data_IF_349286181475
#
_entry.id   IF_349286181475
#
_cell.length_a   1.000
_cell.length_b   1.000
_cell.length_c   1.000
_cell.angle_alpha   90.00
_cell.angle_beta   90.00
_cell.angle_gamma   90.00
#
_symmetry.space_group_name_H-M   'P 1'
#
loop_
_entity.id
_entity.type
_entity.pdbx_description
1 polymer ?
#
# COMPACT_ATOMS: atom_id res chain seq x y z
N UNK A 1 -20.60 -27.13 14.35
CA UNK A 1 -20.74 -27.10 12.40
C UNK A 1 -20.59 -26.13 11.82
N UNK A 2 -22.15 -25.72 12.50
CA UNK A 2 -23.00 -24.30 12.19
C UNK A 2 -21.70 -22.98 11.78
N UNK A 3 -21.03 -22.98 12.98
CA UNK A 3 -20.04 -21.58 12.73
C UNK A 3 -19.06 -21.82 11.63
N UNK A 4 -18.14 -22.79 11.56
CA UNK A 4 -17.06 -22.98 10.55
C UNK A 4 -18.31 -23.24 8.94
N UNK A 5 -19.30 -23.79 8.46
CA UNK A 5 -20.25 -23.08 7.58
C UNK A 5 -20.40 -22.19 7.04
N UNK A 6 -20.63 -21.42 8.48
CA UNK A 6 -21.14 -19.51 7.83
C UNK A 6 -19.66 -18.87 7.19
N UNK A 7 -18.40 -19.39 7.97
CA UNK A 7 -17.23 -18.64 7.41
C UNK A 7 -16.92 -18.98 5.80
N UNK A 8 -17.17 -20.25 5.73
CA UNK A 8 -16.82 -21.03 4.65
C UNK A 8 -17.82 -20.63 3.57
N UNK A 9 -19.26 -20.44 3.47
CA UNK A 9 -20.18 -19.72 2.94
C UNK A 9 -19.77 -18.13 2.91
N UNK A 10 -19.12 -17.11 3.19
CA UNK A 10 -19.12 -15.95 3.15
C UNK A 10 -17.66 -15.76 2.72
N UNK A 11 -16.64 -17.05 2.49
CA UNK A 11 -15.59 -17.26 1.94
C UNK A 11 -15.64 -17.32 0.30
N UNK A 12 -16.97 -18.18 -0.20
CA UNK A 12 -17.77 -18.59 -1.88
C UNK A 12 -18.24 -17.27 -1.99
N UNK A 13 -19.28 -16.59 -0.94
CA UNK A 13 -19.84 -15.50 -1.36
C UNK A 13 -19.12 -14.16 -1.99
N UNK A 14 -17.89 -14.15 -0.98
CA UNK A 14 -17.02 -13.02 -1.03
C UNK A 14 -16.23 -13.02 -2.58
N UNK A 15 -15.99 -14.49 -2.55
CA UNK A 15 -15.25 -14.68 -4.04
C UNK A 15 -15.89 -14.51 -5.27
N UNK A 16 -17.36 -15.18 -5.16
CA UNK A 16 -18.12 -14.62 -6.27
C UNK A 16 -18.68 -12.95 -6.87
N UNK A 17 -18.83 -12.35 -5.58
CA UNK A 17 -19.01 -11.23 -5.53
C UNK A 17 -18.01 -10.23 -6.42
N UNK A 18 -16.86 -10.70 -5.82
CA UNK A 18 -15.80 -10.01 -6.27
C UNK A 18 -15.48 -10.01 -7.85
N UNK A 19 -14.99 -11.49 -7.76
CA UNK A 19 -15.16 -12.21 -9.54
C UNK A 19 -15.97 -11.50 -10.23
N UNK A 20 -16.73 -11.78 -10.10
CA UNK A 20 -17.96 -11.72 -11.17
C UNK A 20 -17.92 -10.38 -12.03
N UNK A 21 -17.78 -8.77 -11.47
CA UNK A 21 -17.55 -8.02 -12.09
C UNK A 21 -16.05 -7.27 -12.28
N UNK A 22 -15.42 -8.61 -12.14
CA UNK A 22 -14.00 -8.45 -13.04
C UNK A 22 -13.80 -9.10 -14.12
N UNK A 23 -14.61 -10.56 -13.95
CA UNK A 23 -14.92 -11.21 -15.17
C UNK A 23 -15.89 -10.34 -16.07
N UNK A 24 -16.99 -9.73 -16.12
CA UNK A 24 -17.95 -9.33 -17.08
C UNK A 24 -16.55 -8.25 -17.65
N UNK A 25 -15.68 -7.53 -16.68
CA UNK A 25 -15.34 -6.48 -17.63
C UNK A 25 -14.33 -7.36 -18.41
N UNK A 26 -13.53 -8.27 -18.10
CA UNK A 26 -13.15 -8.57 -18.97
C UNK A 26 -13.35 -9.23 -19.87
N UNK A 27 -14.58 -10.20 -19.90
CA UNK A 27 -15.10 -10.49 -21.39
C UNK A 27 -15.55 -9.36 -22.13
N UNK A 28 -16.13 -8.16 -21.61
CA UNK A 28 -16.41 -7.44 -22.57
C UNK A 28 -15.11 -6.99 -23.28
N UNK A 29 -14.27 -6.12 -22.66
CA UNK A 29 -13.09 -6.20 -23.05
C UNK A 29 -12.30 -7.01 -24.89
N UNK A 30 -12.26 -8.55 -24.06
CA UNK A 30 -11.81 -9.61 -24.97
C UNK A 30 -13.12 -9.60 -26.30
N UNK A 31 -14.36 -9.27 -25.63
CA UNK A 31 -15.58 -9.49 -27.01
C UNK A 31 -15.60 -8.37 -27.90
N UNK A 32 -14.71 -7.17 -27.29
CA UNK A 32 -14.74 -5.61 -28.27
C UNK A 32 -13.25 -5.95 -28.84
N UNK A 33 -12.03 -6.35 -28.72
CA UNK A 33 -11.22 -6.03 -28.89
C UNK A 33 -9.99 -7.57 -29.66
N UNK A 34 -10.96 -8.89 -28.83
CA UNK A 34 -10.20 -10.13 -28.62
C UNK A 34 -10.53 -11.34 -29.53
N UNK A 35 -12.05 -10.83 -29.74
CA UNK A 35 -12.67 -12.26 -30.03
C UNK A 35 -12.41 -12.88 -31.39
N UNK A 36 -11.98 -11.79 -32.08
CA UNK A 36 -11.98 -12.29 -33.92
C UNK A 36 -10.78 -13.32 -33.79
N UNK A 37 -9.95 -13.87 -32.65
CA UNK A 37 -8.79 -13.96 -32.84
C UNK A 37 -8.18 -14.87 -31.62
N UNK A 38 -9.39 -14.84 -30.60
CA UNK A 38 -9.33 -15.48 -29.05
C UNK A 38 -10.16 -16.20 -28.68
N UNK A 39 -9.60 -17.68 -27.34
CA UNK A 39 -10.75 -18.16 -27.14
C UNK A 39 -11.31 -17.62 -25.55
N UNK A 40 -12.71 -17.62 -25.69
CA UNK A 40 -13.28 -17.59 -24.62
C UNK A 40 -12.87 -17.96 -23.05
N UNK A 41 -11.92 -18.91 -23.17
CA UNK A 41 -11.58 -19.76 -21.72
C UNK A 41 -10.12 -18.95 -21.67
N UNK A 42 -9.10 -18.68 -22.36
CA UNK A 42 -7.86 -17.19 -22.18
C UNK A 42 -8.63 -16.01 -21.20
N UNK A 43 -10.11 -15.49 -21.88
CA UNK A 43 -10.60 -14.68 -21.72
C UNK A 43 -10.32 -14.62 -19.89
N UNK A 44 -11.59 -15.93 -19.67
CA UNK A 44 -11.80 -16.06 -18.22
C UNK A 44 -10.73 -16.30 -17.54
N UNK A 45 -9.95 -17.06 -18.03
CA UNK A 45 -8.26 -16.92 -17.51
C UNK A 45 -7.33 -15.56 -17.22
N UNK A 46 -7.38 -14.87 -17.56
CA UNK A 46 -6.96 -13.25 -17.49
C UNK A 46 -8.30 -12.90 -16.44
N UNK A 47 -9.28 -13.07 -16.56
CA UNK A 47 -10.12 -12.26 -15.50
C UNK A 47 -9.70 -13.10 -14.17
N UNK A 48 -9.17 -14.64 -14.04
CA UNK A 48 -8.75 -15.07 -12.93
C UNK A 48 -7.58 -14.16 -12.82
N UNK A 49 -6.77 -13.83 -13.22
CA UNK A 49 -5.12 -13.08 -13.15
C UNK A 49 -5.39 -11.75 -12.33
N UNK A 50 -6.30 -11.00 -13.00
CA UNK A 50 -6.41 -9.81 -12.58
C UNK A 50 -7.37 -9.73 -11.30
N UNK A 51 -8.21 -11.13 -11.39
CA UNK A 51 -8.48 -11.31 -9.71
C UNK A 51 -7.79 -11.62 -8.51
N UNK A 52 -7.02 -12.61 -9.19
CA UNK A 52 -5.52 -12.85 -8.04
C UNK A 52 -4.76 -12.02 -7.91
N UNK A 53 -3.99 -10.39 -9.08
CA UNK A 53 -3.69 -9.70 -8.78
C UNK A 53 -4.08 -8.42 -7.94
N UNK A 54 -5.75 -8.21 -7.71
CA UNK A 54 -6.77 -7.30 -7.16
C UNK A 54 -5.99 -7.67 -5.34
N UNK A 55 -6.19 -9.03 -5.24
CA UNK A 55 -5.44 -9.89 -4.14
C UNK A 55 -4.10 -9.97 -3.63
N UNK A 56 -3.19 -9.61 -4.08
CA UNK A 56 -1.69 -8.87 -4.36
C UNK A 56 -0.72 -10.11 -4.49
N UNK A 57 -1.80 -11.13 -5.41
CA UNK A 57 -0.91 -12.76 -5.90
C UNK A 57 0.03 -11.99 -6.76
N UNK A 58 1.13 -12.80 -6.65
CA UNK A 58 2.07 -12.18 -8.20
C UNK A 58 2.45 -13.33 -8.85
N UNK A 59 3.16 -12.92 -9.93
CA UNK A 59 2.93 -14.06 -11.29
C UNK A 59 4.76 -13.95 -11.69
N UNK A 60 5.22 -15.40 -11.45
CA UNK A 60 6.35 -15.46 -12.41
C UNK A 60 5.96 -16.10 -14.04
N UNK A 61 6.86 -14.98 -14.82
CA UNK A 61 6.46 -14.92 -16.10
C UNK A 61 7.81 -15.72 -16.76
N UNK A 62 7.41 -16.53 -18.22
CA UNK A 62 8.32 -16.82 -18.99
C UNK A 62 8.06 -15.69 -20.01
N UNK A 63 8.87 -14.99 -20.69
CA UNK A 63 8.46 -13.96 -21.63
C UNK A 63 8.43 -14.36 -23.31
N UNK A 64 7.21 -14.37 -24.03
CA UNK A 64 7.83 -15.26 -25.28
C UNK A 64 7.91 -13.70 -25.95
N UNK A 65 8.73 -14.58 -27.22
CA UNK A 65 9.41 -15.76 -27.80
C UNK A 65 10.52 -16.18 -27.05
N UNK A 66 11.01 -14.93 -26.30
CA UNK A 66 12.80 -15.68 -25.80
C UNK A 66 12.37 -16.38 -24.95
N UNK A 67 11.66 -16.88 -24.21
CA UNK A 67 11.38 -17.74 -23.34
C UNK A 67 11.81 -17.37 -21.71
N UNK A 68 12.72 -15.99 -21.85
CA UNK A 68 13.22 -15.86 -20.52
C UNK A 68 12.33 -14.94 -19.36
N UNK A 69 13.35 -15.79 -18.33
CA UNK A 69 12.16 -15.36 -16.96
C UNK A 69 11.96 -13.97 -16.68
N UNK A 70 10.80 -13.52 -16.60
CA UNK A 70 9.87 -12.23 -15.49
C UNK A 70 9.25 -12.38 -14.15
N UNK A 71 8.71 -11.35 -14.40
CA UNK A 71 7.90 -11.31 -13.02
C UNK A 71 7.02 -9.88 -12.71
N UNK A 72 5.64 -10.47 -12.36
CA UNK A 72 5.16 -9.75 -12.42
C UNK A 72 4.51 -9.62 -10.92
N UNK A 73 4.87 -8.72 -10.23
CA UNK A 73 5.04 -8.23 -8.63
C UNK A 73 4.70 -6.67 -8.48
N UNK A 74 4.83 -5.94 -9.45
CA UNK A 74 4.09 -4.55 -9.06
C UNK A 74 2.58 -4.78 -9.19
N UNK A 75 1.61 -4.61 -7.87
CA UNK A 75 0.65 -4.46 -8.14
C UNK A 75 0.27 -3.12 -7.56
N UNK A 76 -0.71 -2.82 -8.06
CA UNK A 76 -1.44 -1.62 -7.25
C UNK A 76 -2.16 -1.58 -6.33
N UNK A 77 -1.54 -0.74 -5.04
CA UNK A 77 -1.40 -0.82 -3.81
C UNK A 77 -3.76 -0.37 -3.59
N UNK A 78 -4.05 0.60 -4.63
CA UNK A 78 -5.25 0.84 -4.23
C UNK A 78 -6.25 0.04 -5.12
N UNK A 79 -5.93 -1.02 -5.96
CA UNK A 79 -6.61 -2.00 -6.00
C UNK A 79 -6.84 -2.95 -4.97
N UNK A 80 -6.27 -2.82 -3.62
CA UNK A 80 -6.35 -3.61 -2.35
C UNK A 80 -7.80 -3.49 -2.06
N UNK A 81 -8.13 -2.06 -2.11
CA UNK A 81 -9.31 -1.47 -1.79
C UNK A 81 -10.97 -2.57 -1.83
N UNK A 82 -10.96 -2.82 -3.11
CA UNK A 82 -11.86 -4.31 -3.53
C UNK A 82 -12.01 -4.94 -2.90
N UNK A 83 -11.06 -6.04 -2.52
CA UNK A 83 -11.33 -7.11 -1.66
C UNK A 83 -11.12 -6.66 -0.15
N UNK A 84 -10.72 -5.47 0.13
CA UNK A 84 -11.19 -5.04 1.58
C UNK A 84 -12.58 -4.52 1.71
N UNK A 85 -13.12 -4.17 0.95
CA UNK A 85 -14.63 -3.73 0.97
C UNK A 85 -15.52 -4.89 1.22
N UNK A 86 -15.27 -5.88 0.25
CA UNK A 86 -15.70 -7.26 0.34
C UNK A 86 -15.72 -8.10 1.41
N UNK A 87 -14.50 -8.04 2.32
CA UNK A 87 -14.65 -8.87 3.53
C UNK A 87 -14.91 -8.01 4.55
N UNK A 88 -14.82 -6.67 4.41
CA UNK A 88 -15.96 -6.03 5.54
C UNK A 88 -17.52 -5.82 5.26
N UNK A 89 -17.98 -6.29 3.98
CA UNK A 89 -18.91 -7.01 4.13
C UNK A 89 -19.01 -8.02 4.65
N UNK A 90 -18.57 -9.18 4.20
CA UNK A 90 -18.48 -10.99 5.09
C UNK A 90 -18.21 -10.26 6.67
N UNK A 91 -17.66 -9.54 6.50
CA UNK A 91 -17.56 -9.42 8.76
C UNK A 91 -18.41 -8.87 9.08
N UNK A 92 -19.24 -7.98 8.40
CA UNK A 92 -20.50 -7.23 9.31
C UNK A 92 -21.65 -8.35 9.45
N UNK A 93 -21.60 -8.96 7.91
CA UNK A 93 -22.38 -10.67 8.40
C UNK A 93 -22.54 -11.01 9.16
N UNK A 94 -21.36 -11.78 9.14
CA UNK A 94 -20.81 -12.69 10.59
C UNK A 94 -20.80 -11.97 11.87
N UNK A 95 -20.88 -10.77 12.06
CA UNK A 95 -20.70 -10.41 13.34
C UNK A 95 -22.84 -9.64 13.81
N UNK A 96 -23.32 -9.91 12.69
CA UNK A 96 -24.44 -9.18 12.78
C UNK A 96 -25.30 -10.66 13.75
N UNK A 97 -25.21 -12.05 13.01
CA UNK A 97 -25.43 -13.25 13.86
C UNK A 97 -24.83 -13.91 14.82
N UNK A 98 -23.39 -13.75 14.78
CA UNK A 98 -22.22 -14.74 16.01
C UNK A 98 -21.38 -13.40 16.46
N UNK A 99 -21.47 -14.36 17.29
CA UNK A 99 -20.59 -13.71 18.89
C UNK A 99 -19.17 -14.63 19.74
N UNK A 100 -18.47 -14.15 20.13
CA UNK A 100 -17.59 -14.18 20.93
C UNK A 100 -17.08 -15.93 20.25
N UNK A 101 -16.80 -16.84 20.80
CA UNK A 101 -16.16 -18.39 19.98
C UNK A 101 -16.80 -18.54 18.63
N UNK A 102 -17.62 -18.44 18.53
CA UNK A 102 -18.65 -19.17 17.39
C UNK A 102 -17.81 -18.02 16.40
N UNK A 103 -18.18 -16.43 16.59
CA UNK A 103 -17.66 -15.71 15.60
C UNK A 103 -15.98 -16.18 14.90
N UNK A 104 -15.36 -16.55 16.21
CA UNK A 104 -13.86 -16.40 15.72
C UNK A 104 -13.75 -17.40 14.92
N UNK A 105 -14.30 -18.96 15.40
CA UNK A 105 -14.49 -20.10 14.33
C UNK A 105 -14.57 -19.57 13.09
N UNK A 106 -15.67 -18.81 13.15
CA UNK A 106 -16.51 -18.55 11.57
C UNK A 106 -15.38 -17.05 10.83
N UNK A 107 -14.77 -16.14 11.11
CA UNK A 107 -13.18 -15.82 10.87
C UNK A 107 -12.58 -16.68 10.71
N UNK A 108 -12.08 -17.39 11.30
CA UNK A 108 -11.13 -18.21 10.85
C UNK A 108 -11.29 -19.39 9.69
N UNK A 109 -12.46 -19.62 9.47
CA UNK A 109 -13.42 -20.48 8.36
C UNK A 109 -13.00 -19.90 7.31
N UNK A 110 -13.64 -18.33 7.20
CA UNK A 110 -13.44 -17.87 6.33
C UNK A 110 -12.35 -17.23 5.56
N UNK A 111 -11.28 -17.39 6.83
CA UNK A 111 -9.57 -17.12 5.83
C UNK A 111 -9.19 -18.21 5.33
N UNK A 112 -9.26 -19.57 6.29
CA UNK A 112 -9.06 -20.55 5.32
C UNK A 112 -9.51 -20.97 4.16
N UNK A 113 -10.96 -21.02 4.06
CA UNK A 113 -11.57 -21.40 3.02
C UNK A 113 -11.11 -20.55 1.57
N UNK A 114 -11.15 -19.30 2.23
CA UNK A 114 -10.44 -18.08 0.81
C UNK A 114 -9.02 -18.21 0.43
N UNK A 115 -8.18 -18.87 1.64
CA UNK A 115 -6.77 -19.29 1.06
C UNK A 115 -6.81 -20.31 0.04
N UNK A 116 -7.35 -21.36 0.37
CA UNK A 116 -8.07 -22.56 -0.88
C UNK A 116 -8.57 -21.99 -2.35
N UNK A 117 -9.34 -21.21 -1.89
CA UNK A 117 -9.96 -20.56 -2.91
C UNK A 117 -8.57 -19.63 -4.11
N UNK A 118 -7.91 -18.97 -3.58
CA UNK A 118 -6.58 -18.17 -4.00
C UNK A 118 -5.93 -19.18 -4.76
N UNK A 119 -5.42 -20.21 -3.98
CA UNK A 119 -4.57 -21.46 -4.23
C UNK A 119 -5.04 -22.12 -5.14
N UNK A 120 -6.07 -22.83 -5.27
CA UNK A 120 -6.64 -23.48 -6.46
C UNK A 120 -7.02 -22.73 -7.94
N UNK A 121 -7.79 -21.04 -7.62
CA UNK A 121 -7.86 -20.69 -8.62
C UNK A 121 -5.98 -20.27 -9.52
N UNK A 122 -4.94 -20.27 -8.58
CA UNK A 122 -3.61 -20.00 -8.87
C UNK A 122 -3.34 -21.48 -9.65
N UNK A 123 -3.56 -22.21 -8.95
CA UNK A 123 -3.32 -23.86 -9.86
C UNK A 123 -3.68 -23.83 -11.27
N UNK A 124 -4.96 -23.71 -10.98
CA UNK A 124 -6.04 -23.92 -12.26
C UNK A 124 -5.48 -23.07 -13.41
N UNK A 125 -5.28 -22.02 -12.78
CA UNK A 125 -5.43 -20.58 -13.90
C UNK A 125 -3.61 -20.58 -14.40
N UNK A 126 -2.86 -21.46 -14.08
CA UNK A 126 -1.21 -21.51 -14.53
C UNK A 126 -0.90 -22.16 -16.40
N UNK A 127 -0.48 -21.37 -16.49
CA UNK A 127 -0.17 -21.65 -18.35
C UNK A 127 1.68 -21.72 -18.32
N UNK A 128 2.34 -22.10 -19.28
CA UNK A 128 3.42 -22.13 -19.37
C UNK A 128 4.52 -20.82 -19.55
N UNK A 129 3.47 -19.33 -19.90
CA UNK A 129 3.92 -18.27 -19.73
C UNK A 129 3.55 -17.36 -18.35
N UNK A 130 2.33 -17.75 -18.09
CA UNK A 130 2.08 -17.31 -16.35
C UNK A 130 1.75 -18.00 -15.88
N UNK A 131 2.57 -18.00 -15.05
CA UNK A 131 2.31 -18.63 -13.18
C UNK A 131 1.78 -18.12 -11.98
N UNK A 132 0.77 -17.88 -11.43
CA UNK A 132 0.39 -17.04 -10.39
C UNK A 132 1.23 -17.76 -9.32
N UNK A 133 2.15 -17.17 -8.37
CA UNK A 133 2.71 -17.65 -6.79
C UNK A 133 1.59 -18.06 -5.59
N UNK A 134 0.99 -19.05 -5.91
CA UNK A 134 0.12 -19.73 -5.06
C UNK A 134 0.42 -19.36 -3.59
N UNK A 135 1.92 -19.46 -2.75
CA UNK A 135 2.10 -19.40 -1.81
C UNK A 135 1.90 -17.90 -1.18
N UNK A 136 1.93 -16.66 -1.98
CA UNK A 136 1.96 -15.88 -1.21
C UNK A 136 0.63 -15.47 -0.77
N UNK A 137 -0.68 -16.79 -1.41
CA UNK A 137 -2.36 -16.61 -1.13
C UNK A 137 -2.29 -16.50 0.68
N UNK A 138 -1.67 -17.25 1.52
CA UNK A 138 -1.62 -16.75 3.40
C UNK A 138 -1.23 -15.90 3.61
N UNK A 139 -0.52 -15.03 3.34
CA UNK A 139 0.24 -13.54 3.59
C UNK A 139 -1.09 -12.73 3.14
N UNK A 140 -1.00 -12.54 1.98
CA UNK A 140 -2.34 -12.34 1.14
C UNK A 140 -3.65 -12.09 1.90
N UNK A 141 -4.06 -13.03 2.49
CA UNK A 141 -5.05 -13.27 3.26
C UNK A 141 -5.30 -12.67 4.56
N UNK A 142 -4.22 -12.67 5.09
CA UNK A 142 -4.48 -12.15 6.37
C UNK A 142 -4.24 -10.72 6.54
N UNK A 143 -3.28 -10.45 5.43
CA UNK A 143 -3.14 -8.86 5.73
C UNK A 143 -4.24 -8.20 5.17
N UNK A 144 -5.33 -9.11 4.07
CA UNK A 144 -6.38 -8.10 4.32
C UNK A 144 -7.81 -8.51 4.82
N UNK A 145 -7.50 -9.68 5.62
CA UNK A 145 -8.62 -10.18 6.41
C UNK A 145 -8.32 -8.94 7.59
N UNK A 146 -6.86 -8.90 8.20
CA UNK A 146 -6.66 -7.91 9.55
C UNK A 146 -6.79 -6.47 8.84
N UNK A 147 -6.56 -6.07 7.89
CA UNK A 147 -7.23 -4.59 7.68
C UNK A 147 -8.64 -4.72 7.27
N UNK A 148 -9.59 -5.18 6.79
CA UNK A 148 -10.77 -5.02 6.88
C UNK A 148 -11.04 -5.20 8.36
N UNK A 149 -10.46 -6.22 9.11
CA UNK A 149 -11.25 -6.33 10.45
C UNK A 149 -10.99 -5.29 11.24
N UNK A 150 -9.89 -4.70 11.06
CA UNK A 150 -9.19 -3.05 12.10
C UNK A 150 -10.19 -2.09 11.56
N UNK A 151 -10.44 -1.81 10.45
CA UNK A 151 -11.11 -0.70 10.11
C UNK A 151 -12.67 -0.61 10.13
N UNK A 152 -13.01 -1.94 10.59
CA UNK A 152 -14.27 -2.13 11.31
C UNK A 152 -14.13 -2.37 12.37
N UNK A 153 -13.65 -2.41 13.47
CA UNK A 153 -13.05 -2.45 14.39
C UNK A 153 -13.31 -1.25 15.27
N UNK A 154 -12.75 0.10 14.66
CA UNK A 154 -12.55 1.22 15.24
C UNK A 154 -13.50 1.69 14.88
N UNK A 155 -14.69 1.66 13.81
CA UNK A 155 -15.68 2.21 13.43
C UNK A 155 -16.86 1.80 14.87
N UNK A 156 -17.11 0.66 15.32
CA UNK A 156 -17.56 -0.17 16.09
C UNK A 156 -17.38 0.27 17.69
N UNK A 157 -16.13 -0.08 18.16
CA UNK A 157 -15.40 0.41 19.27
C UNK A 157 -15.32 2.08 20.24
N UNK A 158 -16.33 2.02 20.74
CA UNK A 158 -16.12 3.08 21.53
C UNK A 158 -14.98 2.95 22.77
N UNK A 159 -14.33 2.07 22.72
CA UNK A 159 -13.37 1.52 23.38
C UNK A 159 -11.85 2.09 23.60
N UNK A 160 -11.83 2.83 24.29
CA UNK A 160 -10.67 4.15 23.98
C UNK A 160 -9.16 3.14 24.71
N UNK A 161 -8.62 2.09 24.27
CA UNK A 161 -7.46 1.10 24.49
C UNK A 161 -6.56 2.05 23.93
N UNK A 162 -5.34 1.89 24.68
CA UNK A 162 -4.02 2.48 24.52
C UNK A 162 -3.46 1.62 22.82
N UNK A 163 -3.73 0.29 22.25
CA UNK A 163 -3.34 0.11 21.13
C UNK A 163 -4.59 0.86 19.83
N UNK A 164 -5.70 1.21 20.45
CA UNK A 164 -6.78 2.22 19.40
C UNK A 164 -6.05 3.54 19.56
N UNK A 165 -5.50 3.94 21.07
CA UNK A 165 -4.85 5.21 20.36
C UNK A 165 -3.35 5.65 19.92
N UNK A 166 -2.90 3.82 19.75
CA UNK A 166 -1.50 4.39 18.94
C UNK A 166 -1.35 3.76 17.07
N UNK A 167 -2.56 3.44 17.43
CA UNK A 167 -2.90 3.29 15.56
C UNK A 167 -3.78 4.00 14.96
N UNK A 168 -4.47 5.31 16.01
CA UNK A 168 -4.69 6.86 15.41
C UNK A 168 -3.96 7.35 15.64
N UNK A 169 -2.67 7.56 16.26
CA UNK A 169 -1.61 8.12 15.92
C UNK A 169 -1.15 8.10 14.28
N UNK A 170 -0.26 6.39 14.60
CA UNK A 170 0.39 6.01 13.22
C UNK A 170 -1.06 6.31 11.95
N UNK A 171 -2.07 6.23 12.01
CA UNK A 171 -2.82 6.09 10.76
C UNK A 171 -2.83 7.85 10.37
N UNK A 172 -2.92 8.90 11.61
CA UNK A 172 -2.80 10.38 11.36
C UNK A 172 -1.24 10.75 10.73
N UNK A 173 -0.47 10.19 11.57
CA UNK A 173 1.29 10.40 11.04
C UNK A 173 1.58 10.23 9.49
N UNK A 174 1.63 8.66 9.12
CA UNK A 174 1.41 8.20 7.53
C UNK A 174 0.54 8.67 7.28
N UNK A 175 -0.88 8.45 7.39
CA UNK A 175 -1.64 9.34 6.55
C UNK A 175 -1.51 10.59 5.70
N UNK A 176 -0.33 11.62 6.76
CA UNK A 176 -0.65 13.44 6.64
C UNK A 176 0.74 12.77 5.57
N UNK A 177 1.67 12.10 5.98
CA UNK A 177 2.91 12.07 5.14
C UNK A 177 2.52 11.31 3.70
N UNK A 178 1.92 10.52 3.55
CA UNK A 178 1.47 10.16 2.39
C UNK A 178 0.70 11.13 1.38
N UNK A 179 -0.45 11.93 2.38
CA UNK A 179 -1.10 13.00 1.81
C UNK A 179 -0.43 14.55 1.08
N UNK A 180 0.40 14.68 2.21
CA UNK A 180 1.57 15.10 1.54
C UNK A 180 2.40 14.86 0.33
N UNK A 181 2.60 13.64 0.53
CA UNK A 181 3.69 13.18 -1.15
C UNK A 181 2.51 13.35 -2.19
N UNK A 182 1.07 13.17 -1.71
CA UNK A 182 0.22 13.05 -2.94
C UNK A 182 -0.10 14.35 -3.65
N UNK A 183 -0.25 15.33 -2.66
CA UNK A 183 -0.08 17.15 -3.08
C UNK A 183 1.48 17.15 -4.14
N UNK A 184 2.28 17.34 -3.11
CA UNK A 184 3.48 16.67 -4.06
C UNK A 184 3.87 16.27 -5.59
N UNK A 185 3.40 14.97 -5.68
CA UNK A 185 3.42 14.13 -7.15
C UNK A 185 2.17 15.05 -7.81
N UNK A 186 0.73 15.34 -7.32
CA UNK A 186 -0.09 15.92 -7.58
C UNK A 186 0.37 17.31 -8.50
N UNK A 187 1.29 18.03 -7.42
CA UNK A 187 2.27 19.68 -8.45
C UNK A 187 2.94 19.13 -9.53
N UNK A 188 3.65 17.70 -9.39
CA UNK A 188 5.24 17.87 -10.28
C UNK A 188 4.10 17.40 -11.40
N UNK A 189 2.95 16.57 -11.24
CA UNK A 189 2.18 15.88 -12.69
C UNK A 189 1.11 17.27 -13.39
N UNK A 190 0.67 18.00 -12.97
CA UNK A 190 0.61 19.34 -13.39
C UNK A 190 1.34 20.23 -14.31
N UNK A 191 2.73 20.09 -13.91
CA UNK A 191 3.97 20.90 -14.25
C UNK A 191 4.37 20.03 -15.25
N UNK A 192 4.48 18.41 -15.61
CA UNK A 192 5.00 17.87 -16.60
C UNK A 192 3.62 17.54 -17.33
N UNK A 193 2.24 18.09 -17.34
CA UNK A 193 0.82 17.80 -17.97
C UNK A 193 1.17 17.59 -19.53
N UNK A 194 1.92 18.18 -20.13
CA UNK A 194 2.30 17.91 -21.91
C UNK A 194 2.44 16.61 -21.68
N UNK A 195 3.77 16.36 -21.00
CA UNK A 195 4.27 14.92 -21.07
C UNK A 195 2.99 13.41 -20.77
N UNK A 196 2.29 13.88 -19.95
CA UNK A 196 1.01 13.28 -19.44
C UNK A 196 0.12 13.37 -20.80
N UNK A 197 -0.06 13.85 -21.28
CA UNK A 197 -0.67 14.15 -22.60
C UNK A 197 -0.47 13.54 -23.86
N UNK A 198 1.10 13.54 -23.80
CA UNK A 198 1.69 12.56 -24.84
C UNK A 198 1.67 11.12 -25.00
N UNK A 199 2.22 10.81 -23.79
CA UNK A 199 1.73 9.36 -23.34
C UNK A 199 0.65 8.71 -23.72
N UNK A 200 -0.84 9.20 -23.47
CA UNK A 200 -2.34 9.28 -23.53
C UNK A 200 -2.23 8.96 -25.17
N UNK A 201 -1.76 10.04 -25.48
CA UNK A 201 -1.83 10.32 -27.33
C UNK A 201 -0.97 8.95 -27.93
N UNK A 202 0.14 8.38 -27.52
CA UNK A 202 0.86 7.33 -28.13
C UNK A 202 -0.15 5.70 -27.73
N UNK A 203 -0.57 6.19 -26.34
CA UNK A 203 -1.13 5.14 -25.90
C UNK A 203 -2.58 4.68 -26.90
N UNK A 204 -3.39 5.80 -27.13
CA UNK A 204 -4.60 5.29 -27.97
C UNK A 204 -5.33 4.11 -27.72
N UNK A 205 -6.02 4.49 -26.59
CA UNK A 205 -6.39 3.47 -25.55
C UNK A 205 -7.56 3.06 -25.91
N UNK A 206 -8.41 3.79 -27.25
CA UNK A 206 -10.09 3.86 -27.24
C UNK A 206 -10.44 4.10 -26.17
N UNK A 207 -12.19 3.93 -25.94
CA UNK A 207 -12.85 4.16 -24.93
C UNK A 207 -12.65 3.27 -23.65
N UNK A 208 -12.87 2.07 -24.15
CA UNK A 208 -13.31 1.02 -22.95
C UNK A 208 -11.66 0.81 -22.58
N UNK A 209 -10.31 0.88 -23.45
CA UNK A 209 -9.22 0.74 -22.83
C UNK A 209 -8.98 2.00 -22.20
N UNK A 210 -9.60 3.13 -22.22
CA UNK A 210 -9.37 4.45 -21.39
C UNK A 210 -9.69 4.12 -20.47
N UNK A 211 -11.11 3.78 -20.22
CA UNK A 211 -11.95 3.65 -19.24
C UNK A 211 -10.88 2.85 -17.84
N UNK A 212 -10.82 1.64 -18.60
CA UNK A 212 -9.37 0.64 -17.62
C UNK A 212 -8.17 1.14 -17.66
N UNK A 213 -8.04 1.93 -18.32
CA UNK A 213 -6.14 2.64 -18.22
C UNK A 213 -6.42 3.60 -16.78
N UNK A 214 -7.34 4.50 -16.99
CA UNK A 214 -7.82 5.39 -15.63
C UNK A 214 -8.44 4.70 -14.41
N UNK A 215 -8.88 3.30 -14.57
CA UNK A 215 -9.14 2.39 -13.29
C UNK A 215 -7.59 2.35 -12.54
N UNK A 216 -6.65 1.75 -13.48
CA UNK A 216 -5.76 1.16 -13.62
C UNK A 216 -4.67 2.10 -12.81
N UNK A 217 -4.55 3.35 -13.28
CA UNK A 217 -4.13 5.17 -12.78
C UNK A 217 -4.14 5.03 -11.52
N UNK A 218 -5.62 5.38 -11.04
CA UNK A 218 -6.39 5.64 -10.21
C UNK A 218 -5.89 4.66 -9.20
N UNK A 219 -5.76 3.31 -9.44
CA UNK A 219 -5.49 2.60 -8.30
C UNK A 219 -3.85 2.07 -8.13
N UNK A 220 -2.78 2.80 -8.87
CA UNK A 220 -1.33 2.69 -8.95
C UNK A 220 -1.06 4.44 -8.08
N UNK A 221 -1.99 5.32 -7.35
CA UNK A 221 -1.88 6.13 -7.09
C UNK A 221 -1.21 6.21 -5.71
N UNK A 222 -2.02 5.14 -4.57
CA UNK A 222 -1.15 4.62 -3.41
C UNK A 222 0.35 4.42 -3.82
N UNK A 223 1.06 3.69 -4.92
CA UNK A 223 1.76 3.07 -5.04
C UNK A 223 3.58 4.36 -5.29
N UNK A 224 2.52 5.41 -6.10
CA UNK A 224 3.25 6.83 -6.26
C UNK A 224 3.54 7.74 -5.32
N UNK A 225 2.46 7.42 -4.10
CA UNK A 225 2.59 8.41 -3.36
C UNK A 225 3.75 7.98 -2.27
N UNK A 226 3.86 6.48 -1.91
CA UNK A 226 5.20 5.96 -1.27
C UNK A 226 6.17 6.50 -2.16
N UNK A 227 6.46 6.48 -3.60
CA UNK A 227 7.59 6.68 -4.13
C UNK A 227 8.07 8.17 -3.95
N UNK A 228 6.89 8.76 -4.14
CA UNK A 228 7.17 10.34 -3.84
C UNK A 228 7.52 10.98 -2.71
N UNK A 229 7.08 10.46 -1.43
CA UNK A 229 7.82 10.40 -0.06
C UNK A 229 9.15 9.76 0.45
N UNK A 230 9.42 8.93 -0.61
CA UNK A 230 10.93 8.41 -0.67
C UNK A 230 11.56 9.13 -1.24
N UNK A 231 11.61 10.04 -2.34
CA UNK A 231 11.71 10.98 -3.38
C UNK A 231 12.07 12.14 -1.89
N UNK A 232 11.30 12.96 -1.25
CA UNK A 232 10.85 14.09 -0.18
C UNK A 232 11.51 13.53 1.11
N UNK A 233 11.66 12.59 1.40
CA UNK A 233 12.66 12.10 2.69
C UNK A 233 13.95 11.91 2.08
N UNK A 234 14.74 11.81 1.02
CA UNK A 234 16.21 11.83 0.48
C UNK A 234 16.39 10.64 -0.49
N UNK A 235 15.75 9.37 0.32
CA UNK A 235 16.05 7.66 -0.26
C UNK A 235 15.83 7.66 -1.71
N UNK A 236 14.65 8.38 -2.55
CA UNK A 236 14.18 8.19 -3.60
C UNK A 236 13.51 6.45 -4.27
N UNK A 237 13.70 6.13 -5.01
CA UNK A 237 12.69 5.52 -5.95
C UNK A 237 13.56 5.01 -7.02
N UNK A 238 13.62 3.70 -7.29
CA UNK A 238 13.59 3.20 -9.19
C UNK A 238 12.95 2.34 -9.94
N UNK A 239 12.74 3.30 -11.02
CA UNK A 239 12.32 2.78 -12.05
C UNK A 239 12.76 1.83 -12.99
N UNK A 240 13.32 0.34 -12.91
CA UNK A 240 14.09 -0.02 -13.57
C UNK A 240 15.63 -0.85 -13.09
N UNK A 241 16.03 -1.10 -13.20
CA UNK A 241 17.52 -1.73 -12.56
C UNK A 241 18.13 -0.87 -13.02
N UNK A 242 19.48 -0.80 -11.94
CA UNK A 242 20.31 0.52 -11.79
C UNK A 242 20.36 2.39 -12.05
N UNK A 243 18.78 2.06 -11.85
CA UNK A 243 18.05 3.49 -11.69
C UNK A 243 17.93 3.99 -10.02
N UNK A 244 18.40 5.15 -10.21
CA UNK A 244 17.75 6.17 -9.15
C UNK A 244 17.67 7.60 -9.07
N UNK A 245 16.60 7.51 -8.42
CA UNK A 245 15.61 9.48 -8.26
C UNK A 245 15.26 9.73 -7.30
N UNK A 246 16.23 10.45 -6.66
CA UNK A 246 16.25 11.46 -5.45
C UNK A 246 16.66 12.65 -5.82
N UNK A 247 16.47 13.87 -4.91
CA UNK A 247 16.95 15.40 -4.91
C UNK A 247 18.32 15.47 -5.17
N UNK A 248 19.23 14.45 -5.30
CA UNK A 248 20.51 14.68 -5.40
C UNK A 248 21.23 14.24 -7.03
N UNK A 249 20.70 13.04 -7.21
CA UNK A 249 20.66 12.15 -8.26
C UNK A 249 19.95 11.90 -9.10
N UNK A 250 19.73 11.34 -10.20
CA UNK A 250 18.91 11.51 -11.25
C UNK A 250 19.45 10.28 -12.36
N UNK A 251 19.27 9.46 -12.41
CA UNK A 251 19.67 7.83 -13.01
C UNK A 251 18.41 7.38 -13.39
N UNK A 252 18.27 7.38 -14.74
CA UNK A 252 17.01 6.71 -15.40
C UNK A 252 17.68 6.05 -16.39
N UNK A 253 16.74 4.73 -16.58
CA UNK A 253 16.84 4.09 -17.95
C UNK A 253 16.02 4.47 -18.90
N UNK A 254 14.87 3.71 -19.76
CA UNK A 254 13.88 3.32 -20.21
C UNK A 254 12.54 3.23 -19.77
N UNK A 255 12.38 4.20 -19.77
CA UNK A 255 10.83 4.17 -18.77
C UNK A 255 9.65 3.82 -19.59
N UNK A 256 8.68 2.58 -18.86
CA UNK A 256 7.46 2.40 -19.32
C UNK A 256 6.92 3.87 -20.19
N UNK A 257 5.79 3.44 -20.74
CA UNK A 257 4.69 4.58 -21.41
C UNK A 257 3.69 4.49 -20.17
N UNK A 258 3.78 4.64 -18.99
CA UNK A 258 2.70 5.00 -17.93
C UNK A 258 2.47 5.84 -17.63
N UNK A 259 1.24 6.55 -17.72
CA UNK A 259 0.96 7.69 -17.33
C UNK A 259 1.23 8.44 -16.50
N UNK A 260 1.44 7.61 -15.12
CA UNK A 260 1.97 8.85 -13.84
C UNK A 260 3.20 8.63 -13.91
N UNK A 261 3.89 8.09 -14.60
CA UNK A 261 5.59 8.60 -14.78
C UNK A 261 5.59 9.75 -15.55
N UNK A 262 5.14 10.74 -15.91
CA UNK A 262 4.78 11.68 -16.48
C UNK A 262 5.33 12.97 -15.20
N UNK A 263 4.74 12.43 -14.16
CA UNK A 263 5.45 13.40 -12.65
C UNK A 263 6.56 13.30 -12.71
N UNK A 264 7.53 12.11 -13.04
CA UNK A 264 9.07 12.15 -12.45
C UNK A 264 10.04 13.10 -12.81
N UNK A 265 10.85 13.94 -11.92
CA UNK A 265 11.54 14.45 -12.12
C UNK A 265 12.80 14.68 -13.08
N UNK A 266 12.47 15.50 -14.17
CA UNK A 266 13.30 15.27 -15.25
C UNK A 266 15.27 15.93 -14.47
N UNK A 267 15.33 16.63 -13.66
CA UNK A 267 16.44 17.49 -13.38
C UNK A 267 16.83 17.05 -11.55
N UNK A 268 17.68 17.24 -11.09
CA UNK A 268 18.15 17.38 -10.03
C UNK A 268 17.86 18.10 -9.25
N UNK A 269 16.93 18.03 -7.84
CA UNK A 269 16.79 19.49 -6.95
C UNK A 269 17.11 19.25 -6.04
N UNK A 270 18.48 19.61 -5.39
CA UNK A 270 18.58 19.54 -3.86
C UNK A 270 17.88 20.20 -3.44
N UNK A 271 17.44 21.69 -3.14
CA UNK A 271 16.33 22.23 -2.78
C UNK A 271 15.34 21.73 -1.70
N UNK A 272 14.77 20.01 -2.87
CA UNK A 272 13.84 19.36 -2.16
C UNK A 272 13.98 18.36 -0.97
N UNK A 273 15.49 18.31 -0.39
CA UNK A 273 15.71 17.84 0.57
C UNK A 273 15.54 18.39 1.98
N UNK A 274 14.47 19.61 1.71
CA UNK A 274 13.83 20.51 2.46
C UNK A 274 12.79 19.25 3.14
N UNK A 275 12.24 18.38 1.91
CA UNK A 275 11.34 17.14 2.77
C UNK A 275 11.50 16.64 3.80
N UNK A 276 12.75 16.34 4.21
CA UNK A 276 13.66 15.74 4.83
C UNK A 276 13.26 16.02 6.40
N UNK A 277 12.57 17.35 6.82
CA UNK A 277 11.39 17.88 7.67
C UNK A 277 10.44 17.20 7.75
N UNK A 278 9.55 16.75 6.65
CA UNK A 278 8.51 15.88 6.69
C UNK A 278 9.07 14.37 7.78
N UNK A 279 9.67 14.14 8.10
CA UNK A 279 9.98 12.72 8.75
C UNK A 279 10.78 13.22 10.02
N UNK A 280 10.97 14.75 10.34
CA UNK A 280 11.55 15.12 11.37
C UNK A 280 9.71 15.41 12.07
N UNK A 281 8.91 16.32 11.38
CA UNK A 281 7.81 16.42 11.64
C UNK A 281 6.81 15.20 12.02
N UNK A 282 6.73 14.33 11.50
CA UNK A 282 6.46 13.22 11.66
C UNK A 282 6.75 12.78 13.15
N UNK A 283 8.43 12.49 13.45
CA UNK A 283 8.48 11.75 14.87
C UNK A 283 8.06 12.78 15.72
N UNK A 284 8.31 14.08 15.78
CA UNK A 284 7.97 15.64 16.72
C UNK A 284 6.14 15.07 16.94
N UNK A 285 5.37 14.93 15.72
CA UNK A 285 4.42 14.31 15.82
C UNK A 285 3.47 13.61 16.68
N UNK A 286 4.18 12.14 16.70
CA UNK A 286 4.32 11.20 17.22
C UNK A 286 4.16 11.18 18.57
N UNK A 287 5.74 11.91 19.05
CA UNK A 287 5.92 12.28 20.87
C UNK A 287 4.90 13.28 21.34
N UNK A 288 4.66 14.43 20.52
CA UNK A 288 3.34 15.31 20.55
C UNK A 288 1.87 14.65 21.34
N UNK A 289 1.63 13.81 19.86
CA UNK A 289 0.17 12.83 20.16
C UNK A 289 0.44 11.60 21.35
N UNK A 290 1.88 11.55 21.68
CA UNK A 290 2.25 10.14 22.36
C UNK A 290 1.75 10.71 24.05
N UNK A 291 1.39 11.96 24.05
CA UNK A 291 1.75 12.75 25.64
C UNK A 291 -0.10 12.70 26.30
N UNK A 292 -0.65 12.44 24.99
CA UNK A 292 -2.16 12.54 24.97
C UNK A 292 -2.89 10.97 25.42
N UNK A 293 -2.01 9.94 25.57
CA UNK A 293 -2.14 8.62 26.12
C UNK A 293 -1.96 7.86 27.54
N UNK A 294 -2.53 6.85 27.72
CA UNK A 294 -2.67 6.21 28.81
C UNK A 294 -0.84 6.14 29.68
N UNK A 295 -0.22 6.11 28.06
CA UNK A 295 1.11 5.80 28.36
C UNK A 295 2.24 7.04 28.36
N UNK A 296 1.92 8.15 28.47
CA UNK A 296 2.49 9.58 28.09
C UNK A 296 4.14 9.43 29.09
N UNK A 297 3.68 9.11 30.69
CA UNK A 297 4.63 8.97 31.45
C UNK A 297 6.10 7.17 30.91
N UNK A 298 5.70 6.55 30.16
CA UNK A 298 5.93 5.39 30.16
C UNK A 298 7.48 5.63 29.59
N UNK A 299 9.04 6.24 29.21
CA UNK A 299 9.78 6.45 28.67
C UNK A 299 10.15 5.27 27.54
N UNK A 300 9.50 4.48 27.06
CA UNK A 300 9.67 3.21 26.14
C UNK A 300 8.89 3.48 25.18
N UNK A 301 7.40 3.57 25.68
CA UNK A 301 6.33 3.97 24.94
C UNK A 301 6.41 4.63 23.97
N UNK A 302 7.34 6.01 23.55
CA UNK A 302 7.29 6.55 22.69
C UNK A 302 8.32 6.16 21.69
N UNK A 303 9.40 5.62 21.86
CA UNK A 303 10.34 5.53 21.03
C UNK A 303 9.78 4.19 20.27
N UNK A 304 8.73 3.01 20.80
CA UNK A 304 8.31 1.73 20.48
C UNK A 304 7.36 2.31 19.09
N UNK A 305 6.60 3.62 19.56
CA UNK A 305 5.84 3.62 18.50
C UNK A 305 6.37 4.49 17.19
N UNK A 306 7.72 5.39 17.57
CA UNK A 306 8.40 5.41 16.42
C UNK A 306 9.19 4.03 15.33
N UNK A 307 9.72 3.41 16.61
CA UNK A 307 9.86 1.86 15.84
C UNK A 307 8.32 1.18 14.87
N UNK A 308 8.07 1.22 15.44
CA UNK A 308 6.33 0.96 14.98
C UNK A 308 6.04 1.67 13.61
N UNK A 309 6.05 3.14 13.86
CA UNK A 309 5.53 3.53 12.48
C UNK A 309 6.77 3.45 11.13
N UNK A 310 7.77 3.35 11.62
CA UNK A 310 8.99 2.98 10.76
C UNK A 310 8.63 1.49 9.94
N UNK A 311 8.28 0.35 11.23
CA UNK A 311 7.66 -0.74 10.38
C UNK A 311 6.55 -0.65 9.97
N UNK A 312 5.58 -0.17 10.24
CA UNK A 312 4.06 -0.12 9.22
C UNK A 312 4.46 0.74 7.84
N UNK A 313 5.50 1.71 7.86
CA UNK A 313 6.08 2.39 6.25
C UNK A 313 6.96 1.16 5.64
N UNK A 314 7.72 0.41 6.55
CA UNK A 314 8.24 -0.66 5.80
C UNK A 314 7.84 -1.83 4.83
N UNK A 315 6.98 -2.29 5.88
CA UNK A 315 5.38 -2.97 5.21
C UNK A 315 4.41 -2.12 4.35
N UNK A 316 3.89 -0.95 3.67
CA UNK A 316 3.82 0.08 3.31
C UNK A 316 4.55 -0.67 1.94
N UNK A 317 5.92 -0.11 2.41
CA UNK A 317 6.48 -0.01 1.22
C UNK A 317 6.74 -1.31 0.06
N UNK A 318 7.10 -2.37 1.00
CA UNK A 318 7.50 -3.96 0.54
C UNK A 318 5.84 -3.59 -0.46
N UNK A 319 4.68 -3.55 -0.19
CA UNK A 319 3.69 -4.31 -0.72
C UNK A 319 3.65 -2.91 -2.21
N UNK A 320 4.06 -1.77 -2.21
CA UNK A 320 4.29 -0.45 -3.03
C UNK A 320 5.08 -1.30 -4.61
N UNK A 321 6.45 -1.85 -3.86
CA UNK A 321 7.27 -2.34 -4.56
C UNK A 321 7.04 -3.75 -5.81
N UNK A 322 7.98 -3.61 -6.57
CA UNK A 322 7.85 -4.69 -6.98
C UNK A 322 8.76 -5.01 -8.74
N UNK A 323 8.75 -5.77 -9.51
CA UNK A 323 8.95 -6.26 -10.83
C UNK A 323 7.73 -5.98 -11.31
N UNK A 324 8.23 -5.33 -12.76
CA UNK A 324 7.71 -5.31 -13.84
C UNK A 324 8.12 -6.29 -15.56
N UNK A 325 8.00 -7.14 -15.83
CA UNK A 325 8.54 -8.09 -16.73
C UNK A 325 9.68 -8.46 -16.58
N UNK A 326 10.54 -7.98 -17.38
CA UNK A 326 11.98 -8.41 -17.16
C UNK A 326 13.09 -7.90 -16.71
N UNK A 327 14.46 -8.10 -16.50
CA UNK A 327 15.20 -7.55 -16.05
C UNK A 327 15.39 -5.94 -16.05
N UNK A 328 15.24 -5.56 -17.14
CA UNK A 328 15.09 -3.70 -17.20
C UNK A 328 14.26 -3.51 -16.14
N UNK A 329 12.80 -3.78 -16.06
CA UNK A 329 12.10 -3.23 -15.15
C UNK A 329 11.62 -4.35 -14.13
N UNK A 330 13.05 -4.70 -13.13
CA UNK A 330 13.36 -5.61 -12.24
C UNK A 330 13.15 -5.20 -10.99
N UNK A 331 13.19 -3.87 -10.86
CA UNK A 331 13.40 -2.98 -9.32
C UNK A 331 12.25 -1.42 -9.63
N UNK A 332 11.39 -1.77 -9.50
CA UNK A 332 10.03 -0.09 -9.19
C UNK A 332 9.84 -0.07 -7.83
N UNK A 333 9.89 1.08 -7.60
CA UNK A 333 10.05 1.47 -5.83
C UNK A 333 10.85 1.63 -5.04
N UNK A 334 10.59 2.59 -3.84
CA UNK A 334 11.31 2.54 -3.01
C UNK A 334 12.24 1.54 -2.34
N UNK A 335 13.64 1.46 -2.06
CA UNK A 335 14.17 0.66 -1.70
C UNK A 335 13.94 0.16 -0.43
N UNK A 336 13.59 -0.99 -0.23
CA UNK A 336 13.05 -1.91 0.54
C UNK A 336 13.30 -1.54 2.35
N UNK A 337 14.57 -1.24 2.63
CA UNK A 337 15.45 -1.40 3.58
C UNK A 337 15.99 0.63 4.13
N UNK A 338 16.25 1.27 2.99
CA UNK A 338 17.00 2.40 3.20
C UNK A 338 15.69 3.51 3.22
N UNK A 339 15.10 2.96 2.59
CA UNK A 339 13.99 4.29 2.58
C UNK A 339 13.28 4.00 3.94
N UNK A 340 13.01 3.08 4.73
CA UNK A 340 12.64 2.88 6.22
C UNK A 340 13.50 3.20 7.17
N UNK A 341 14.86 3.22 6.99
CA UNK A 341 15.36 3.10 8.01
C UNK A 341 16.23 4.96 7.82
N UNK A 342 15.88 5.73 7.08
CA UNK A 342 16.18 6.98 7.09
C UNK A 342 14.69 7.51 7.74
N UNK A 343 13.66 7.30 7.40
CA UNK A 343 12.46 7.87 7.97
C UNK A 343 12.94 7.55 9.40
N UNK A 344 13.32 6.25 9.61
CA UNK A 344 13.21 5.63 11.33
C UNK A 344 14.36 7.07 12.28
N UNK A 345 15.24 7.36 11.52
CA UNK A 345 16.22 7.79 11.66
C UNK A 345 15.57 9.43 11.77
N UNK A 346 15.01 9.87 10.82
CA UNK A 346 14.24 11.05 10.67
C UNK A 346 13.34 11.21 11.92
N UNK A 347 12.21 10.29 11.87
CA UNK A 347 11.47 10.54 13.20
C UNK A 347 12.53 9.97 14.61
N UNK A 348 13.11 9.75 14.63
CA UNK A 348 14.08 9.79 16.14
C UNK A 348 14.09 11.16 16.40
N UNK A 349 15.07 11.96 15.73
CA UNK A 349 15.39 12.91 15.44
C UNK A 349 14.09 13.90 16.01
N UNK A 350 13.20 13.86 15.22
CA UNK A 350 11.44 14.79 15.59
C UNK A 350 11.60 14.53 17.17
N UNK A 351 11.04 13.06 17.64
CA UNK A 351 10.87 12.74 18.85
C UNK A 351 11.86 13.00 20.30
N UNK A 352 13.61 13.38 19.72
CA UNK A 352 14.14 13.41 20.40
C UNK A 352 14.15 15.04 20.96
N UNK A 353 13.71 15.87 19.52
CA UNK A 353 13.68 17.20 19.98
C UNK A 353 12.38 17.62 20.51
N UNK A 354 11.28 17.23 20.77
CA UNK A 354 10.07 17.32 21.11
C UNK A 354 10.39 16.94 22.36
N UNK A 355 11.26 15.70 22.89
CA UNK A 355 11.74 15.78 24.65
C UNK A 355 12.33 16.44 25.20
N UNK A 356 13.95 17.05 24.38
CA UNK A 356 14.06 18.06 24.57
C UNK A 356 14.14 19.65 25.16
N UNK A 357 12.96 19.80 23.92
CA UNK A 357 12.13 21.13 24.29
C UNK A 357 11.50 20.97 25.57
N UNK A 358 10.39 19.81 25.29
CA UNK A 358 9.78 19.35 26.97
C UNK A 358 10.70 19.44 28.56
N UNK A 359 11.72 18.99 28.42
CA UNK A 359 12.13 19.04 29.39
C UNK A 359 12.90 20.29 30.17
N UNK A 360 13.38 21.22 28.92
CA UNK A 360 13.96 22.75 29.08
C UNK A 360 12.86 23.42 29.60
N UNK A 361 12.17 23.27 29.15
CA UNK A 361 10.50 24.14 29.33
C UNK A 361 9.80 23.32 31.68
N UNK A 362 10.06 22.36 31.54
CA UNK A 362 9.73 22.17 32.77
C UNK A 362 10.73 22.48 33.66
N UNK A 363 12.31 22.92 33.12
CA UNK A 363 13.67 23.57 34.09
C UNK A 363 13.34 24.53 34.67
N UNK A 364 12.97 25.57 33.47
CA UNK A 364 12.60 26.77 33.42
C UNK A 364 11.52 27.32 33.96
N UNK A 365 10.54 26.23 34.23
CA UNK A 365 9.25 26.40 35.27
C UNK A 365 9.75 26.42 36.66
N UNK A 366 10.91 25.27 36.62
CA UNK A 366 11.06 25.10 38.66
C UNK A 366 11.89 25.93 38.78
N UNK A 367 13.07 26.27 37.80
CA UNK A 367 13.67 27.80 38.58
C UNK A 367 12.97 29.33 38.87
N UNK A 368 12.11 29.42 37.63
CA UNK A 368 11.00 30.66 38.57
C UNK A 368 10.13 30.27 39.75
N UNK A 369 9.51 29.17 39.94
CA UNK A 369 8.97 28.54 41.12
C UNK A 369 10.02 28.88 42.36
N UNK A 370 11.01 28.56 42.24
CA UNK A 370 12.21 28.49 43.23
C UNK A 370 12.82 30.13 43.65
N UNK A 371 12.46 30.75 42.75
CA UNK A 371 13.29 31.84 42.78
C UNK A 371 11.88 33.31 43.66
N UNK A 372 10.73 32.92 42.72
CA UNK A 372 9.39 33.68 43.36
C UNK A 372 9.24 32.87 44.97
N UNK A 373 10.01 31.75 45.22
CA UNK A 373 9.45 31.39 47.11
C UNK A 373 10.41 32.04 48.11
N UNK A 374 11.83 32.46 47.41
CA UNK A 374 12.82 33.11 47.79
C UNK A 374 12.76 34.42 47.73
N UNK A 375 11.55 35.65 47.91
CA UNK A 375 11.69 36.96 47.52
C UNK A 375 10.03 36.61 48.53
#
# INVERSE_FOLDING_TARGET
MRPLIAGATEAVRAALTSYIPIALVVLMAWATAGSASGVLTDALRGGIWIWLGVHHITFTLTLPPSGLPGSLSFIPLGALLFPIIIFRGSLRRLRSELQGVQLRQSIFSLGISYIFILIALSVVSKTISISPRWYVAPLSMVVLLGIASLTQLQHIAKVNNYLNQVIRILLLVLGMLLGISLIFFSASLALHFSVLKDLITVLQPGILGGILLLILVIATIPNIAVSALAYLLGPGFAIGSGTLINPAVHRIGEIPAFPLLAAVPTNTNKFLFIGVLLGVGAGFMIALLMQKTERADDPLAMPIVVVISAVVLAIINYFSNGTLLGERLSDIGPSLWIFPLIYLLEAGIGAGIYIGITKITKITKITKLQSKNNE
#
